data_IF_790202751710
#
_entry.id   IF_790202751710
#
_cell.length_a   1.000
_cell.length_b   1.000
_cell.length_c   1.000
_cell.angle_alpha   90.00
_cell.angle_beta   90.00
_cell.angle_gamma   90.00
#
_symmetry.space_group_name_H-M   'P 1'
#
loop_
_entity.id
_entity.type
_entity.pdbx_description
1 polymer ?
#
# COMPACT_ATOMS: atom_id res chain seq x y z
N UNK A 1 20.31 -18.65 21.54
CA UNK A 1 19.12 -17.88 20.73
C UNK A 1 18.34 -18.93 20.04
N UNK A 2 17.39 -19.70 20.30
CA UNK A 2 16.69 -20.65 19.10
C UNK A 2 16.40 -18.94 17.89
N UNK A 3 16.60 -19.93 16.54
CA UNK A 3 16.43 -19.15 15.63
C UNK A 3 15.53 -20.21 14.50
N UNK A 4 14.57 -20.93 15.18
CA UNK A 4 14.01 -22.08 14.51
C UNK A 4 12.31 -20.90 14.32
N UNK A 5 12.18 -21.68 12.72
CA UNK A 5 10.59 -20.91 12.55
C UNK A 5 9.64 -21.55 13.12
N UNK A 6 8.63 -21.61 13.59
CA UNK A 6 7.21 -21.69 14.29
C UNK A 6 6.55 -23.02 13.73
N UNK A 7 5.86 -24.05 13.53
CA UNK A 7 5.21 -24.83 12.75
C UNK A 7 4.32 -24.16 11.93
N UNK A 8 4.03 -22.92 12.61
CA UNK A 8 2.39 -21.90 11.93
C UNK A 8 3.77 -21.41 10.57
N UNK A 9 4.45 -20.68 10.93
CA UNK A 9 5.72 -19.66 10.65
C UNK A 9 5.79 -20.92 8.81
N UNK A 10 6.31 -22.52 9.58
CA UNK A 10 6.32 -22.93 8.46
C UNK A 10 5.57 -23.51 7.23
N UNK A 11 3.96 -23.75 7.85
CA UNK A 11 3.07 -23.77 7.27
C UNK A 11 2.45 -22.71 6.39
N UNK A 12 2.45 -21.45 6.95
CA UNK A 12 2.43 -20.00 6.44
C UNK A 12 3.29 -20.18 4.98
N UNK A 13 4.55 -20.52 5.32
CA UNK A 13 5.88 -20.76 4.29
C UNK A 13 5.62 -20.99 3.16
N UNK A 14 5.07 -22.44 3.46
CA UNK A 14 4.89 -23.60 2.38
C UNK A 14 3.80 -23.20 1.56
N UNK A 15 2.58 -22.74 2.27
CA UNK A 15 1.07 -22.52 1.58
C UNK A 15 1.60 -21.73 0.30
N UNK A 16 2.40 -20.20 1.24
CA UNK A 16 2.89 -19.00 -0.23
C UNK A 16 3.83 -19.93 -1.40
N UNK A 17 4.90 -20.61 -0.97
CA UNK A 17 5.43 -21.28 -1.94
C UNK A 17 4.43 -22.07 -3.20
N UNK A 18 3.72 -23.18 -2.29
CA UNK A 18 2.57 -23.98 -3.57
C UNK A 18 2.07 -22.61 -4.54
N UNK A 19 1.36 -21.83 -3.77
CA UNK A 19 0.35 -20.82 -4.73
C UNK A 19 1.56 -20.42 -6.03
N UNK A 20 2.98 -19.92 -5.43
CA UNK A 20 3.65 -19.37 -6.59
C UNK A 20 3.65 -20.28 -7.19
N UNK A 21 4.04 -21.78 -7.17
CA UNK A 21 4.43 -22.79 -7.64
C UNK A 21 2.99 -23.55 -8.88
N UNK A 22 2.28 -23.27 -8.31
CA UNK A 22 1.00 -23.55 -8.63
C UNK A 22 -0.19 -22.28 -9.55
N UNK A 23 -0.04 -21.82 -8.50
CA UNK A 23 -1.41 -20.66 -9.46
C UNK A 23 -0.64 -19.53 -9.66
N UNK A 24 0.64 -19.47 -9.42
CA UNK A 24 1.31 -18.28 -9.91
C UNK A 24 2.36 -18.23 -11.19
N UNK A 25 2.61 -19.43 -11.82
CA UNK A 25 4.11 -19.87 -12.71
C UNK A 25 4.52 -18.62 -13.40
N UNK A 26 5.59 -18.74 -13.96
CA UNK A 26 6.47 -18.05 -14.78
C UNK A 26 5.43 -17.65 -16.19
N UNK A 27 4.69 -17.85 -16.74
CA UNK A 27 3.54 -17.82 -18.01
C UNK A 27 2.75 -17.01 -17.46
N UNK A 28 1.97 -17.20 -16.14
CA UNK A 28 0.65 -16.42 -15.65
C UNK A 28 1.31 -15.10 -15.65
N UNK A 29 2.22 -14.69 -14.73
CA UNK A 29 2.82 -13.62 -14.53
C UNK A 29 3.40 -12.73 -15.51
N UNK A 30 4.05 -13.51 -16.97
CA UNK A 30 3.99 -13.10 -17.97
C UNK A 30 2.77 -12.32 -18.48
N UNK A 31 1.50 -12.77 -18.61
CA UNK A 31 0.47 -12.94 -19.01
C UNK A 31 -0.90 -11.66 -18.19
N UNK A 32 -0.27 -11.55 -17.23
CA UNK A 32 -0.51 -10.73 -16.10
C UNK A 32 0.48 -9.31 -16.40
N UNK A 33 1.47 -9.20 -16.68
CA UNK A 33 2.39 -8.03 -16.99
C UNK A 33 2.16 -7.46 -18.27
N UNK A 34 1.61 -8.37 -19.37
CA UNK A 34 1.07 -7.68 -20.85
C UNK A 34 -0.04 -7.75 -21.07
N UNK A 35 -0.94 -7.34 -19.69
CA UNK A 35 -2.28 -7.03 -19.58
C UNK A 35 -2.15 -5.23 -19.52
N UNK A 36 -3.42 -4.62 -19.98
CA UNK A 36 -3.69 -3.62 -19.56
C UNK A 36 -2.94 -2.84 -18.35
N UNK A 37 -3.76 -3.55 -17.27
CA UNK A 37 -3.18 -2.80 -16.03
C UNK A 37 -2.65 -3.73 -15.31
N UNK A 38 -1.33 -4.65 -16.01
CA UNK A 38 -0.03 -5.07 -15.26
C UNK A 38 -0.04 -5.66 -14.23
N UNK A 39 -1.41 -6.33 -13.43
CA UNK A 39 -1.97 -6.69 -12.21
C UNK A 39 -3.41 -7.04 -12.66
N UNK A 40 -3.67 -8.38 -11.75
CA UNK A 40 -4.47 -9.42 -11.83
C UNK A 40 -5.38 -9.41 -10.71
N UNK A 41 -6.45 -8.75 -10.55
CA UNK A 41 -7.51 -8.77 -9.62
C UNK A 41 -7.92 -10.34 -9.00
N UNK A 42 -7.58 -11.63 -9.93
CA UNK A 42 -7.98 -12.66 -9.35
C UNK A 42 -6.98 -13.11 -8.27
N UNK A 43 -5.38 -12.77 -9.25
CA UNK A 43 -4.39 -13.69 -8.05
C UNK A 43 -4.25 -12.07 -6.89
N UNK A 44 -4.98 -11.43 -6.89
CA UNK A 44 -5.38 -10.68 -5.73
C UNK A 44 -6.00 -11.16 -4.46
N UNK A 45 -7.03 -11.66 -5.28
CA UNK A 45 -8.46 -12.30 -4.68
C UNK A 45 -7.49 -13.64 -3.84
N UNK A 46 -6.68 -14.33 -4.84
CA UNK A 46 -6.45 -15.79 -4.27
C UNK A 46 -5.25 -15.00 -3.25
N UNK A 47 -4.88 -14.08 -2.46
CA UNK A 47 -3.84 -13.83 -1.83
C UNK A 47 -4.67 -13.55 -0.67
N UNK A 48 -5.84 -13.30 -0.66
CA UNK A 48 -6.73 -12.78 0.21
C UNK A 48 -7.18 -13.93 0.93
N UNK A 49 -7.96 -14.84 -0.12
CA UNK A 49 -8.70 -16.21 0.12
C UNK A 49 -7.37 -16.82 1.34
N UNK A 50 -6.36 -16.91 0.56
CA UNK A 50 -5.05 -17.23 1.95
C UNK A 50 -4.78 -17.09 3.25
N UNK A 51 -5.25 -15.88 3.49
CA UNK A 51 -5.46 -14.69 4.55
C UNK A 51 -3.98 -14.15 4.51
N UNK A 52 -3.43 -14.04 3.14
CA UNK A 52 -2.13 -13.38 3.32
C UNK A 52 -2.23 -11.32 3.76
N UNK A 53 -3.49 -11.27 2.90
CA UNK A 53 -3.76 -9.62 2.91
C UNK A 53 -4.24 -9.24 4.08
N UNK A 54 -4.58 -10.48 4.67
CA UNK A 54 -4.78 -9.71 6.72
C UNK A 54 -3.97 -10.27 7.92
N UNK A 55 -2.41 -10.71 7.30
CA UNK A 55 -1.62 -11.20 7.80
C UNK A 55 -1.04 -9.72 8.95
N UNK A 56 -1.17 -8.85 8.29
CA UNK A 56 -0.58 -8.00 9.08
C UNK A 56 -1.67 -6.84 9.63
N UNK A 57 -2.88 -7.08 9.88
CA UNK A 57 -3.38 -6.37 10.10
C UNK A 57 -4.58 -6.66 11.38
N UNK A 58 -4.23 -6.20 12.39
CA UNK A 58 -4.75 -6.44 13.99
C UNK A 58 -6.03 -7.29 14.14
N UNK A 59 -5.80 -8.02 14.79
CA UNK A 59 -6.82 -9.27 14.92
C UNK A 59 -8.51 -8.71 15.31
N UNK A 60 -8.51 -7.69 16.33
CA UNK A 60 -9.26 -6.67 16.41
C UNK A 60 -10.06 -6.02 15.11
N UNK A 61 -9.27 -6.03 14.40
CA UNK A 61 -9.78 -5.22 12.82
C UNK A 61 -10.10 -6.62 12.10
N UNK A 62 -10.31 -7.83 12.17
CA UNK A 62 -10.23 -8.91 11.27
C UNK A 62 -9.11 -9.52 10.33
N UNK A 63 -8.19 -9.00 11.11
CA UNK A 63 -6.76 -9.61 10.69
C UNK A 63 -6.24 -10.81 11.71
N UNK A 64 -4.97 -11.12 11.26
CA UNK A 64 -4.23 -11.92 11.50
C UNK A 64 -3.15 -11.82 12.68
N UNK A 65 -2.98 -10.42 13.32
CA UNK A 65 -2.14 -9.97 14.16
C UNK A 65 -0.22 -10.37 13.77
N UNK A 66 0.04 -10.73 12.49
CA UNK A 66 1.57 -11.51 12.55
C UNK A 66 2.01 -10.37 12.55
N UNK A 67 3.46 -10.72 13.07
CA UNK A 67 4.53 -9.75 12.90
C UNK A 67 5.42 -9.71 11.64
N UNK A 68 6.76 -8.62 12.01
CA UNK A 68 8.04 -8.55 11.36
C UNK A 68 8.45 -10.04 10.41
N UNK A 69 8.45 -11.04 11.46
CA UNK A 69 9.15 -12.47 10.92
C UNK A 69 8.11 -12.86 10.08
N UNK A 70 6.96 -13.08 10.25
CA UNK A 70 5.91 -13.34 9.09
C UNK A 70 5.91 -13.19 7.69
N UNK A 71 5.92 -11.28 7.76
CA UNK A 71 5.67 -10.70 6.74
C UNK A 71 6.82 -11.17 6.08
N UNK A 72 8.32 -11.06 6.35
CA UNK A 72 9.73 -12.06 5.71
C UNK A 72 9.11 -12.70 5.09
N UNK A 73 8.55 -13.87 5.84
CA UNK A 73 8.83 -15.50 5.37
C UNK A 73 7.72 -15.25 4.07
N UNK A 74 6.78 -14.83 4.39
CA UNK A 74 5.83 -14.24 3.09
C UNK A 74 6.80 -13.87 1.99
N UNK A 75 7.11 -12.37 2.01
CA UNK A 75 7.94 -11.67 1.28
C UNK A 75 9.06 -12.60 0.43
N UNK A 76 9.78 -13.46 1.12
CA UNK A 76 10.71 -14.19 0.72
C UNK A 76 9.81 -15.34 -0.16
N UNK A 77 8.86 -16.09 0.45
CA UNK A 77 8.12 -16.98 -0.84
C UNK A 77 7.53 -16.54 -1.55
N UNK A 78 7.09 -15.21 -1.49
CA UNK A 78 6.19 -14.52 -2.85
C UNK A 78 7.73 -13.98 -4.14
N UNK A 79 8.79 -13.78 -3.89
CA UNK A 79 10.14 -13.30 -4.68
C UNK A 79 10.31 -14.11 -5.51
N UNK A 80 10.32 -16.04 -5.71
CA UNK A 80 10.56 -16.50 -6.76
C UNK A 80 9.38 -16.25 -7.73
N UNK A 81 8.45 -15.92 -7.49
CA UNK A 81 7.26 -15.68 -8.40
C UNK A 81 7.38 -14.21 -9.18
N UNK A 82 7.90 -13.00 -8.70
CA UNK A 82 7.98 -11.62 -9.17
C UNK A 82 6.56 -11.77 -8.77
N UNK A 83 5.87 -10.97 -7.45
CA UNK A 83 4.82 -10.67 -7.92
C UNK A 83 4.53 -9.78 -8.21
N UNK A 84 3.49 -9.12 -9.08
CA UNK A 84 3.17 -8.40 -9.98
C UNK A 84 1.86 -7.37 -9.12
N UNK A 85 1.20 -7.87 -8.20
CA UNK A 85 0.37 -7.66 -7.00
C UNK A 85 0.88 -6.32 -5.71
N UNK A 86 -0.26 -5.63 -5.69
CA UNK A 86 0.54 -4.52 -4.58
C UNK A 86 0.65 -5.34 -2.99
N UNK A 87 1.36 -6.26 -2.88
CA UNK A 87 1.34 -7.08 -1.79
C UNK A 87 2.08 -5.98 -0.94
N UNK A 88 3.07 -5.75 -0.93
CA UNK A 88 4.46 -4.87 -0.41
C UNK A 88 3.56 -3.59 -0.21
N UNK A 89 3.03 -2.78 -1.25
CA UNK A 89 2.54 -1.33 -1.08
C UNK A 89 1.18 -1.31 -0.10
N UNK A 90 0.39 -2.23 -0.46
CA UNK A 90 -0.95 -1.81 0.17
C UNK A 90 -0.77 -3.62 1.40
N UNK A 91 -0.70 -4.74 1.60
CA UNK A 91 -0.87 -5.57 2.83
C UNK A 91 0.25 -5.46 4.00
N UNK A 92 1.47 -4.60 3.04
CA UNK A 92 2.25 -4.52 4.53
C UNK A 92 2.49 -2.91 4.77
N UNK A 93 3.05 -2.16 3.59
CA UNK A 93 3.10 -0.35 3.72
C UNK A 93 1.92 -0.18 4.33
N UNK A 94 0.83 -0.05 4.11
CA UNK A 94 -0.42 0.96 3.76
C UNK A 94 -0.59 0.31 4.75
N UNK A 95 -1.45 -0.94 5.32
CA UNK A 95 -1.50 -1.44 6.92
C UNK A 95 -0.79 -1.02 7.46
N UNK A 96 0.52 -0.64 7.58
CA UNK A 96 1.51 -0.60 8.83
C UNK A 96 0.99 1.26 9.00
N UNK A 97 0.87 1.84 8.04
CA UNK A 97 0.53 3.22 8.56
C UNK A 97 -0.99 2.93 9.18
N UNK A 98 -1.72 2.40 8.32
CA UNK A 98 -3.15 2.72 8.93
C UNK A 98 -3.26 1.90 10.05
N UNK A 99 -2.80 0.65 10.75
CA UNK A 99 -3.43 0.28 11.71
C UNK A 99 -3.02 1.12 13.50
N UNK A 100 -2.00 2.27 12.83
CA UNK A 100 -1.68 3.05 14.16
C UNK A 100 -3.08 4.46 14.19
N UNK A 101 -3.91 3.83 13.52
CA UNK A 101 -5.18 5.36 13.00
C UNK A 101 -6.31 4.37 13.48
N UNK A 102 -6.82 4.42 14.77
CA UNK A 102 -7.94 3.27 15.30
C UNK A 102 -9.69 3.83 14.19
N UNK A 103 -9.48 4.97 13.76
CA UNK A 103 -10.61 5.46 13.00
C UNK A 103 -10.63 4.27 11.69
N UNK A 104 -9.36 3.78 11.23
CA UNK A 104 -9.55 3.32 9.83
C UNK A 104 -9.83 1.87 9.98
N UNK A 105 -10.08 1.39 10.95
CA UNK A 105 -10.50 -0.31 11.20
C UNK A 105 -11.87 -1.00 10.22
N UNK A 106 -12.61 -0.11 9.63
CA UNK A 106 -13.21 -0.47 8.41
C UNK A 106 -12.67 -0.67 7.58
N UNK A 107 -11.56 0.54 7.10
CA UNK A 107 -11.16 0.06 6.04
C UNK A 107 -9.87 -0.95 5.90
N UNK A 108 -9.53 -1.37 7.12
CA UNK A 108 -8.52 -2.19 7.37
C UNK A 108 -9.19 -3.70 6.66
N UNK A 109 -10.06 -3.84 7.38
CA UNK A 109 -11.41 -5.07 7.27
C UNK A 109 -11.54 -5.22 5.44
N UNK A 110 -11.11 -4.30 5.35
CA UNK A 110 -11.85 -4.18 3.38
C UNK A 110 -10.38 -4.59 2.94
N UNK A 111 -10.02 -4.27 3.35
CA UNK A 111 -8.02 -4.37 2.86
C UNK A 111 -7.74 -5.98 3.15
N UNK A 112 -7.90 -6.43 3.84
CA UNK A 112 -7.75 -7.94 4.79
C UNK A 112 -8.33 -8.93 3.89
N UNK A 113 -10.07 -8.26 3.12
CA UNK A 113 -10.63 -9.23 2.67
C UNK A 113 -10.82 -9.07 0.74
N UNK A 114 -9.47 -8.16 0.80
CA UNK A 114 -8.83 -7.86 -1.24
C UNK A 114 -9.77 -6.63 -1.51
N UNK A 115 -10.72 -6.55 -0.84
CA UNK A 115 -11.97 -5.31 -1.29
C UNK A 115 -11.60 -3.98 -2.11
N UNK A 116 -10.06 -3.34 -1.14
CA UNK A 116 -9.82 -1.90 -1.42
C UNK A 116 -8.28 -2.26 -1.50
N UNK A 117 -7.63 -1.90 -2.05
CA UNK A 117 -6.44 -1.66 -2.13
C UNK A 117 -5.88 -0.17 -1.81
N UNK A 118 -5.00 -0.23 -0.63
CA UNK A 118 -4.51 1.13 -0.42
C UNK A 118 -3.17 1.14 -0.91
N UNK A 119 -2.39 2.74 -0.99
CA UNK A 119 -1.04 2.56 -1.36
C UNK A 119 -0.87 3.83 -0.75
N UNK A 120 0.99 3.90 -0.29
CA UNK A 120 1.60 5.18 -0.23
C UNK A 120 1.86 6.02 -1.41
N UNK A 121 1.35 7.15 -1.02
CA UNK A 121 2.14 8.33 -2.35
C UNK A 121 3.22 9.27 -1.70
N UNK A 122 3.97 8.87 -1.37
CA UNK A 122 5.17 9.91 -0.44
C UNK A 122 6.24 10.34 -1.35
N UNK A 123 6.97 10.06 -1.88
CA UNK A 123 7.92 10.19 -2.82
C UNK A 123 7.40 11.49 -3.82
N UNK A 124 8.65 12.83 -3.47
CA UNK A 124 8.53 13.85 -4.85
C UNK A 124 9.55 14.26 -5.64
N UNK A 125 9.19 15.11 -6.95
CA UNK A 125 10.34 15.58 -7.51
C UNK A 125 11.27 16.19 -6.97
N UNK A 126 12.46 15.43 -6.85
CA UNK A 126 13.43 16.65 -6.03
C UNK A 126 13.58 16.00 -4.49
N UNK A 127 13.16 15.00 -4.09
CA UNK A 127 13.45 14.65 -2.75
C UNK A 127 14.73 14.00 -2.80
N UNK A 128 14.90 13.01 -3.64
CA UNK A 128 16.37 12.49 -3.78
C UNK A 128 16.37 11.55 -2.60
N UNK A 129 15.60 10.58 -2.26
CA UNK A 129 15.97 10.02 -1.63
C UNK A 129 15.26 10.07 0.09
N UNK A 130 15.26 11.91 -0.01
CA UNK A 130 15.20 12.21 1.58
C UNK A 130 13.67 11.93 1.84
N UNK A 131 13.16 11.13 2.46
CA UNK A 131 11.91 11.13 3.22
C UNK A 131 10.96 11.99 3.69
N UNK A 132 11.98 13.32 4.52
CA UNK A 132 11.77 14.08 5.08
C UNK A 132 11.32 15.15 4.18
N UNK A 133 11.42 15.08 3.07
CA UNK A 133 10.76 16.29 2.01
C UNK A 133 9.97 15.82 1.34
N UNK A 134 8.84 16.62 1.87
CA UNK A 134 7.56 16.79 1.15
C UNK A 134 7.27 18.51 1.23
N UNK A 135 6.91 18.95 -0.31
CA UNK A 135 6.49 20.00 -0.77
C UNK A 135 4.76 20.15 -0.90
N UNK A 136 4.50 19.06 -1.17
CA UNK A 136 2.92 18.93 -1.66
C UNK A 136 2.30 20.17 -0.10
N UNK A 137 1.42 20.79 -0.27
CA UNK A 137 0.77 21.69 0.56
C UNK A 137 -0.76 21.50 1.01
N UNK A 138 -1.00 21.45 2.46
CA UNK A 138 -2.64 21.00 2.45
C UNK A 138 -2.51 22.39 3.22
N UNK A 139 -4.02 23.13 2.94
CA UNK A 139 -4.85 24.18 3.89
C UNK A 139 -5.85 24.07 3.90
N UNK A 140 -6.44 24.50 5.01
CA UNK A 140 -7.52 24.35 5.39
C UNK A 140 -8.52 25.01 4.47
N UNK A 141 -9.64 24.62 4.47
CA UNK A 141 -10.81 25.46 3.54
C UNK A 141 -11.99 25.50 4.33
N UNK A 142 -12.90 25.96 5.23
CA UNK A 142 -13.55 26.06 5.97
C UNK A 142 -13.22 24.97 7.10
N UNK A 143 -14.07 23.36 6.86
CA UNK A 143 -14.07 22.32 7.61
C UNK A 143 -13.54 21.30 6.75
N UNK A 144 -12.76 21.59 5.50
CA UNK A 144 -12.64 20.68 4.64
C UNK A 144 -10.99 20.85 4.29
N UNK A 145 -10.17 20.09 3.32
CA UNK A 145 -8.92 20.44 3.27
C UNK A 145 -8.64 20.51 1.38
N UNK A 146 -7.48 21.45 1.13
CA UNK A 146 -7.22 21.55 -0.01
C UNK A 146 -5.66 21.19 -0.22
N UNK A 147 -5.09 20.07 -1.02
CA UNK A 147 -4.22 19.22 -1.26
C UNK A 147 -3.68 19.84 -2.73
N UNK A 148 -2.29 20.51 -2.55
CA UNK A 148 -2.08 20.91 -3.86
C UNK A 148 -0.29 20.53 -4.07
N UNK A 149 -0.15 19.71 -5.16
CA UNK A 149 1.23 19.24 -4.90
C UNK A 149 1.52 17.97 -6.46
N UNK A 150 2.63 17.31 -5.93
CA UNK A 150 3.04 16.10 -6.75
C UNK A 150 3.62 15.24 -6.51
N UNK A 151 3.09 13.65 -5.93
CA UNK A 151 3.96 12.63 -5.85
C UNK A 151 4.35 11.95 -7.18
N UNK A 152 5.61 11.51 -7.38
CA UNK A 152 6.06 10.83 -7.84
C UNK A 152 6.34 9.21 -7.97
N UNK A 153 6.55 7.93 -8.50
CA UNK A 153 6.78 6.87 -8.80
C UNK A 153 6.78 6.74 -7.43
N UNK A 154 4.70 6.52 -7.29
CA UNK A 154 3.72 5.95 -6.69
C UNK A 154 3.25 4.45 -6.78
N UNK A 155 3.42 3.45 -6.23
CA UNK A 155 4.30 2.14 -6.69
C UNK A 155 2.16 1.87 -6.48
N UNK A 156 1.87 0.74 -7.92
CA UNK A 156 0.94 0.49 -8.22
C UNK A 156 -0.27 1.55 -7.65
N UNK A 157 -0.45 3.02 -8.25
CA UNK A 157 -1.37 3.84 -7.71
C UNK A 157 -2.40 3.61 -8.92
N UNK A 158 -2.36 3.03 -9.98
CA UNK A 158 -3.32 2.85 -11.07
C UNK A 158 -4.16 1.95 -10.13
N UNK A 159 -3.91 0.74 -9.67
CA UNK A 159 -4.70 -0.25 -9.02
C UNK A 159 -4.94 -0.05 -8.08
N UNK A 160 -4.97 1.19 -6.69
CA UNK A 160 -5.31 1.32 -5.80
C UNK A 160 -6.49 1.99 -6.05
N UNK A 161 -7.50 1.99 -4.99
CA UNK A 161 -8.82 2.74 -4.68
C UNK A 161 -8.35 4.02 -3.98
N UNK A 162 -7.96 4.17 -3.37
CA UNK A 162 -7.36 4.79 -1.97
C UNK A 162 -5.74 5.63 -1.83
N UNK A 163 -5.72 6.30 -2.05
CA UNK A 163 -3.91 6.97 -2.27
C UNK A 163 -3.79 7.57 -0.49
N UNK A 164 -3.16 7.31 0.25
CA UNK A 164 -2.20 7.97 1.03
C UNK A 164 -1.30 8.94 0.67
N UNK A 165 -1.46 9.91 0.97
CA UNK A 165 -0.86 11.23 0.53
C UNK A 165 -0.29 11.94 1.87
N UNK A 166 0.82 11.96 1.82
CA UNK A 166 1.98 12.81 2.48
C UNK A 166 1.69 14.57 1.90
N UNK A 167 1.71 15.47 2.96
CA UNK A 167 1.49 16.90 2.63
C UNK A 167 2.00 17.63 3.96
N UNK A 168 2.16 19.13 3.79
CA UNK A 168 2.53 19.57 4.66
C UNK A 168 1.26 20.49 5.06
N UNK A 169 0.89 20.83 6.26
CA UNK A 169 -0.84 21.16 6.91
C UNK A 169 0.32 21.91 7.93
N UNK A 170 0.12 23.50 7.99
CA UNK A 170 0.68 24.09 8.79
C UNK A 170 1.97 24.42 9.23
N UNK A 171 2.72 23.69 8.12
CA UNK A 171 4.12 22.87 8.59
C UNK A 171 4.95 21.61 8.92
N UNK A 172 3.96 21.47 9.57
CA UNK A 172 3.91 20.06 9.88
C UNK A 172 3.37 18.59 8.85
N UNK A 173 4.18 17.98 8.83
CA UNK A 173 3.67 16.35 7.83
C UNK A 173 2.19 16.23 8.22
N UNK A 174 1.51 16.01 7.39
CA UNK A 174 0.34 15.62 7.91
C UNK A 174 0.01 14.11 6.65
N UNK A 175 -0.74 13.24 6.82
CA UNK A 175 -1.38 12.19 5.87
C UNK A 175 -2.21 11.96 5.96
N UNK A 176 -3.28 12.18 4.50
CA UNK A 176 -4.56 12.37 3.85
C UNK A 176 -4.93 10.93 2.84
N UNK A 177 -6.16 10.49 3.39
CA UNK A 177 -6.85 9.48 2.64
C UNK A 177 -7.51 10.31 1.30
N UNK A 178 -6.58 9.97 0.39
CA UNK A 178 -7.51 10.84 -0.69
C UNK A 178 -7.74 9.65 -1.86
N UNK A 179 -9.28 9.13 -2.01
CA UNK A 179 -10.14 8.49 -2.91
C UNK A 179 -8.97 8.44 -4.56
N UNK A 180 -9.29 7.58 -5.16
CA UNK A 180 -8.65 7.91 -6.46
C UNK A 180 -9.38 8.02 -7.27
N UNK A 181 -10.42 8.16 -7.52
CA UNK A 181 -11.85 9.75 -8.16
C UNK A 181 -11.82 10.72 -7.65
N UNK A 182 -11.13 11.17 -6.38
CA UNK A 182 -11.54 12.33 -6.43
C UNK A 182 -10.93 13.68 -7.37
N UNK A 183 -12.19 14.58 -7.06
CA UNK A 183 -11.79 15.73 -8.19
C UNK A 183 -10.30 16.46 -8.28
N UNK A 184 -9.45 16.40 -8.59
CA UNK A 184 -8.42 17.67 -9.04
C UNK A 184 -7.26 16.65 -8.40
N UNK A 185 -7.60 15.02 -8.58
CA UNK A 185 -6.60 13.88 -8.40
C UNK A 185 -6.13 13.30 -10.21
N UNK A 186 -5.26 13.42 -10.59
CA UNK A 186 -4.63 13.00 -11.94
C UNK A 186 -3.29 11.91 -12.26
N UNK A 187 -3.51 10.67 -12.45
CA UNK A 187 -2.54 9.87 -12.21
C UNK A 187 -2.67 9.18 -13.79
N UNK A 188 -0.70 9.71 -13.65
CA UNK A 188 0.13 9.38 -15.24
C UNK A 188 0.95 8.29 -15.03
N UNK A 189 -0.02 6.94 -15.11
CA UNK A 189 0.40 5.37 -15.07
C UNK A 189 1.65 4.84 -16.34
N UNK A 190 2.20 4.41 -15.39
CA UNK A 190 3.60 3.90 -16.40
C UNK A 190 4.37 2.45 -15.76
N UNK A 191 4.69 1.27 -16.70
CA UNK A 191 5.54 0.38 -16.45
C UNK A 191 6.83 0.60 -15.79
N UNK A 192 7.14 0.13 -14.55
CA UNK A 192 8.44 0.04 -14.25
C UNK A 192 9.60 -1.04 -14.79
N UNK A 193 10.96 -1.46 -14.50
CA UNK A 193 11.79 -2.42 -14.68
C UNK A 193 11.89 -3.85 -14.53
N UNK A 194 10.90 -3.94 -13.89
CA UNK A 194 10.50 -4.86 -12.91
C UNK A 194 9.55 -6.28 -13.25
N UNK A 195 8.43 -4.75 -13.86
CA UNK A 195 7.15 -5.23 -14.74
C UNK A 195 5.87 -4.98 -13.84
N UNK A 196 6.06 -4.14 -12.75
CA UNK A 196 5.09 -3.90 -12.23
C UNK A 196 4.29 -2.19 -12.69
N UNK A 197 3.57 -1.52 -12.16
CA UNK A 197 3.46 -0.36 -12.10
C UNK A 197 3.74 0.43 -11.09
N UNK A 198 3.85 1.97 -11.79
CA UNK A 198 4.36 3.13 -10.61
C UNK A 198 2.97 4.21 -11.51
N UNK A 199 2.77 5.23 -10.85
CA UNK A 199 2.32 6.83 -11.65
C UNK A 199 3.01 7.94 -10.72
N UNK A 200 3.11 8.77 -11.67
CA UNK A 200 3.12 10.48 -11.30
C UNK A 200 1.64 10.83 -10.77
N UNK A 201 1.38 11.30 -9.71
CA UNK A 201 0.05 11.61 -8.76
C UNK A 201 0.15 13.00 -9.01
N UNK A 202 -0.74 14.08 -9.32
CA UNK A 202 -0.60 15.12 -9.58
C UNK A 202 -1.87 15.63 -8.51
N UNK A 203 -2.12 16.38 -7.81
CA UNK A 203 -3.33 17.63 -6.82
C UNK A 203 -2.72 18.53 -7.61
N UNK A 204 -4.22 18.97 -8.08
CA UNK A 204 -4.36 20.02 -8.18
C UNK A 204 -6.08 20.69 -7.53
N UNK A 205 -5.67 21.40 -6.41
CA UNK A 205 -6.60 21.64 -5.91
C UNK A 205 -7.72 20.41 -5.33
N UNK A 206 -7.26 19.40 -4.27
CA UNK A 206 -8.18 18.26 -4.55
C UNK A 206 -8.75 18.57 -3.19
N UNK A 207 -10.12 18.53 -3.00
CA UNK A 207 -10.88 18.79 -1.83
C UNK A 207 -11.33 17.76 -1.24
N UNK A 208 -10.88 17.43 0.63
CA UNK A 208 -10.99 16.20 1.14
C UNK A 208 -11.79 16.65 2.65
N UNK A 209 -12.70 16.16 2.91
CA UNK A 209 -13.48 16.18 4.20
C UNK A 209 -12.59 15.71 5.53
N UNK A 210 -12.97 16.73 6.78
CA UNK A 210 -11.78 16.35 7.75
C UNK A 210 -11.56 14.90 8.28
N UNK A 211 -12.77 14.68 7.78
CA UNK A 211 -12.37 12.65 8.32
C UNK A 211 -11.05 12.36 7.14
N UNK A 212 -10.53 12.92 6.31
CA UNK A 212 -9.53 12.28 5.33
C UNK A 212 -8.10 12.59 5.84
N UNK A 213 -7.76 13.41 7.32
CA UNK A 213 -6.72 13.79 7.73
C UNK A 213 -6.67 12.34 8.57
N UNK A 214 -5.68 11.68 8.58
CA UNK A 214 -4.61 10.58 9.78
C UNK A 214 -4.49 11.26 10.59
N UNK A 215 -4.94 10.75 11.84
CA UNK A 215 -4.21 11.24 13.19
C UNK A 215 -3.11 10.28 13.50
N UNK A 216 -2.05 10.80 12.61
CA UNK A 216 -1.25 9.81 12.42
C UNK A 216 0.21 10.85 11.67
N UNK A 217 1.51 11.46 12.07
CA UNK A 217 2.01 12.16 11.69
C UNK A 217 3.78 11.39 10.87
N UNK A 218 4.53 12.50 10.99
CA UNK A 218 5.89 12.19 10.79
C UNK A 218 6.33 10.66 11.36
N UNK A 219 6.34 10.43 12.57
CA UNK A 219 6.30 9.47 13.09
C UNK A 219 5.52 7.92 12.44
N UNK A 220 4.55 7.83 12.78
CA UNK A 220 4.15 6.70 11.82
C UNK A 220 4.66 6.61 10.72
N UNK A 221 5.25 7.41 9.92
CA UNK A 221 5.55 7.26 8.34
C UNK A 221 6.92 6.57 8.81
N UNK A 222 7.84 7.72 8.90
CA UNK A 222 9.17 6.76 10.01
C UNK A 222 9.07 5.34 10.15
N UNK A 223 8.26 5.08 11.10
CA UNK A 223 8.18 3.29 11.39
C UNK A 223 7.58 2.47 10.49
N UNK A 224 6.73 2.87 9.73
CA UNK A 224 6.32 2.63 8.40
C UNK A 224 7.16 2.24 6.95
N UNK A 225 8.61 3.29 7.19
CA UNK A 225 8.97 3.10 5.62
C UNK A 225 10.85 2.55 5.85
N UNK A 226 10.64 2.51 7.64
CA UNK A 226 12.46 2.29 8.42
C UNK A 226 12.67 0.84 8.97
#
# INVERSE_FOLDING_TARGET
MDFSFTEEQQLLEDTVRRFVAKDYAFEKRRAIRDSAGGWSREAWQALADLGLLALNVPEEHGGLGGGPVDTMLVMNALGPGLLLEPYLASAVVATALLRECPPQAGLLAQMAAGKRIVVLAHDEPGARGNPGHVATLCRPDGTDFLLDGRKCVVAHAAAADVLIVSARLEGDLALFLVPRDAPGLALDAYPTLDGTRAAEAHLAGVRLPAGALLPAGADVLERALG
#
